data_IF_278251200280
#
_entry.id   IF_278251200280
#
_cell.length_a   1.000
_cell.length_b   1.000
_cell.length_c   1.000
_cell.angle_alpha   90.00
_cell.angle_beta   90.00
_cell.angle_gamma   90.00
#
_symmetry.space_group_name_H-M   'P 1'
#
loop_
_entity.id
_entity.type
_entity.pdbx_description
1 polymer ?
#
# COMPACT_ATOMS: atom_id res chain seq x y z
N UNK A 1 0.98 -3.25 -11.76
CA UNK A 1 -0.37 -4.36 -11.25
C UNK A 1 0.48 -4.84 -9.95
N UNK A 2 1.44 -5.24 -9.71
CA UNK A 2 1.90 -5.77 -8.14
C UNK A 2 1.55 -4.63 -7.40
N UNK A 3 2.49 -3.33 -7.21
CA UNK A 3 2.60 -2.15 -6.53
C UNK A 3 0.71 -1.59 -6.27
N UNK A 4 0.09 -1.53 -7.27
CA UNK A 4 -1.06 -1.54 -7.08
C UNK A 4 -1.81 -2.49 -6.08
N UNK A 5 -1.65 -4.16 -6.19
CA UNK A 5 -1.97 -5.18 -4.99
C UNK A 5 -1.21 -4.73 -3.36
N UNK A 6 -0.03 -4.46 -3.43
CA UNK A 6 0.36 -3.84 -2.50
C UNK A 6 0.01 -2.81 -1.64
N UNK A 7 -0.24 -2.45 -2.24
CA UNK A 7 -0.44 -0.34 -1.93
C UNK A 7 -1.77 -0.93 -1.45
N UNK A 8 -2.98 -1.66 -1.53
CA UNK A 8 -4.18 -2.32 -1.15
C UNK A 8 -4.06 -3.23 -0.22
N UNK A 9 -3.52 -4.64 -0.08
CA UNK A 9 -3.01 -4.67 0.99
C UNK A 9 -2.00 -4.30 2.19
N UNK A 10 -1.42 -3.12 2.18
CA UNK A 10 -0.94 -2.41 2.96
C UNK A 10 -1.98 -1.49 3.60
N UNK A 11 -2.73 -0.78 2.53
CA UNK A 11 -3.94 -0.05 3.18
C UNK A 11 -4.81 -0.87 4.14
N UNK A 12 -5.42 -1.87 3.64
CA UNK A 12 -5.80 -2.75 4.73
C UNK A 12 -5.67 -3.23 6.17
N UNK A 13 -4.68 -3.51 5.97
CA UNK A 13 -3.43 -4.17 7.10
C UNK A 13 -3.61 -2.93 8.15
N UNK A 14 -3.18 -1.46 7.18
CA UNK A 14 -2.60 -0.26 8.39
C UNK A 14 -4.21 0.04 8.62
N UNK A 15 -5.64 0.09 8.24
CA UNK A 15 -7.02 0.12 8.60
C UNK A 15 -7.08 -0.51 9.83
N UNK A 16 -6.94 -2.08 9.86
CA UNK A 16 -7.50 -2.85 10.84
C UNK A 16 -6.40 -2.96 12.02
N UNK A 17 -5.08 -2.66 12.25
CA UNK A 17 -4.52 -2.47 12.76
C UNK A 17 -4.91 -1.27 13.65
N UNK A 18 -5.15 0.01 13.04
CA UNK A 18 -5.47 1.28 13.51
C UNK A 18 -7.16 1.20 14.44
N UNK A 19 -7.80 0.65 13.71
CA UNK A 19 -9.03 0.38 14.23
C UNK A 19 -9.09 -0.83 15.00
N UNK A 20 -7.96 -1.65 15.38
CA UNK A 20 -7.73 -2.52 16.47
C UNK A 20 -8.06 -1.91 17.69
N UNK A 21 -9.28 -2.62 18.71
CA UNK A 21 -9.18 -2.03 19.85
C UNK A 21 -8.45 -2.92 21.25
N UNK A 22 -6.54 -2.44 21.44
CA UNK A 22 -6.15 -3.03 21.94
C UNK A 22 -7.02 -3.03 23.81
N UNK A 23 -7.02 -4.10 24.22
CA UNK A 23 -7.62 -4.04 25.48
C UNK A 23 -6.87 -3.78 26.74
N UNK A 24 -7.19 -3.37 27.94
CA UNK A 24 -6.72 -3.10 28.99
C UNK A 24 -5.72 -4.36 29.86
N UNK A 25 -4.59 -4.09 30.10
CA UNK A 25 -3.82 -4.98 30.31
C UNK A 25 -3.87 -5.33 32.18
N UNK A 26 -3.22 -6.18 32.56
CA UNK A 26 -3.36 -6.15 34.13
C UNK A 26 -2.07 -5.27 34.69
N UNK A 27 -1.03 -4.90 33.53
CA UNK A 27 -0.26 -4.01 33.77
C UNK A 27 -0.41 -2.43 33.24
N UNK A 28 -0.69 -1.84 34.04
CA UNK A 28 -1.20 -0.57 33.92
C UNK A 28 -0.17 0.36 32.93
N UNK A 29 1.40 -0.24 32.62
CA UNK A 29 2.44 0.44 31.48
C UNK A 29 2.46 0.26 30.52
N UNK A 30 1.27 -0.89 30.00
CA UNK A 30 0.78 -1.03 28.73
C UNK A 30 -0.16 -0.47 28.20
N UNK A 31 -0.26 -0.17 26.59
CA UNK A 31 -0.88 1.04 26.05
C UNK A 31 -2.13 -0.19 25.75
N UNK A 32 -3.45 0.67 25.58
CA UNK A 32 -4.90 0.29 25.69
C UNK A 32 -5.57 1.08 25.27
N UNK A 33 -6.36 0.85 24.57
CA UNK A 33 -7.33 1.39 23.38
C UNK A 33 -7.40 1.53 21.89
N UNK A 34 -7.58 2.55 21.00
CA UNK A 34 -7.40 2.17 19.88
C UNK A 34 -6.10 2.66 19.20
N UNK A 35 -5.21 2.56 18.30
CA UNK A 35 -3.80 2.46 18.13
C UNK A 35 -4.42 4.11 17.55
N UNK A 36 -4.81 4.35 16.55
CA UNK A 36 -5.63 5.29 15.78
C UNK A 36 -5.53 7.12 16.58
N UNK A 37 -6.49 6.18 17.70
CA UNK A 37 -6.82 7.50 18.67
C UNK A 37 -5.46 7.82 19.74
N UNK A 38 -5.11 6.60 20.03
CA UNK A 38 -4.04 6.64 20.64
C UNK A 38 -2.36 8.03 20.11
N UNK A 39 -2.46 7.80 19.00
CA UNK A 39 -1.52 8.35 17.77
C UNK A 39 -1.95 9.88 17.70
N UNK A 40 -3.34 9.99 17.44
CA UNK A 40 -4.14 11.69 16.97
C UNK A 40 -4.26 12.16 18.04
N UNK A 41 -4.55 11.54 19.65
CA UNK A 41 -5.06 12.34 20.45
C UNK A 41 -4.87 11.89 21.61
N UNK A 42 -3.10 12.15 22.07
CA UNK A 42 -2.42 11.06 23.25
C UNK A 42 -2.85 11.52 24.68
N UNK A 43 -3.96 13.04 24.44
CA UNK A 43 -3.79 13.55 25.68
C UNK A 43 -5.31 12.30 26.28
N UNK A 44 -5.86 12.04 25.79
CA UNK A 44 -7.34 10.91 26.13
C UNK A 44 -6.61 9.58 26.56
N UNK A 45 -4.93 9.44 26.95
CA UNK A 45 -4.68 8.42 27.48
C UNK A 45 -3.68 8.56 28.43
N UNK A 46 -4.02 10.21 28.82
CA UNK A 46 -2.78 10.31 29.85
C UNK A 46 -1.68 10.75 29.44
N UNK A 47 -1.29 10.32 28.63
CA UNK A 47 0.11 10.95 27.43
C UNK A 47 0.72 11.72 26.89
N UNK A 48 1.78 12.20 26.31
CA UNK A 48 2.19 13.41 25.93
C UNK A 48 2.29 13.43 24.42
N UNK A 49 2.04 14.27 23.71
CA UNK A 49 2.51 13.85 22.30
C UNK A 49 3.55 14.31 22.16
N UNK A 50 4.29 13.48 21.28
CA UNK A 50 5.62 12.70 20.85
C UNK A 50 6.00 13.31 19.46
N UNK A 51 4.83 14.23 18.48
CA UNK A 51 5.02 14.02 17.14
C UNK A 51 5.95 15.10 16.61
N UNK A 52 7.17 15.16 15.66
CA UNK A 52 7.51 15.54 15.55
C UNK A 52 7.16 16.26 14.27
N UNK A 53 6.68 17.57 13.89
CA UNK A 53 6.37 17.55 12.65
C UNK A 53 7.69 17.65 11.51
N UNK A 54 7.17 16.61 10.55
CA UNK A 54 8.57 16.92 9.02
C UNK A 54 8.97 17.60 8.07
N UNK A 55 9.87 18.68 8.57
CA UNK A 55 9.53 19.73 7.65
C UNK A 55 9.15 19.32 6.08
N UNK A 56 8.42 20.13 5.90
CA UNK A 56 7.25 20.35 4.63
C UNK A 56 8.10 20.12 2.76
N UNK A 57 9.17 20.02 3.27
CA UNK A 57 10.34 20.23 1.95
C UNK A 57 10.69 18.36 2.31
N UNK A 58 10.95 17.58 2.90
CA UNK A 58 10.86 15.84 2.79
C UNK A 58 9.68 15.40 2.86
N UNK A 59 8.80 16.00 3.43
CA UNK A 59 7.51 15.39 3.18
C UNK A 59 6.52 15.23 2.05
N UNK A 60 6.52 16.88 0.83
CA UNK A 60 6.25 17.22 -0.19
C UNK A 60 7.14 16.19 -0.99
N UNK A 61 8.82 16.37 -1.22
CA UNK A 61 9.04 15.70 -2.01
C UNK A 61 8.78 13.69 -2.36
N UNK A 62 8.46 12.68 -1.16
CA UNK A 62 7.99 11.66 -0.60
C UNK A 62 6.69 11.70 -1.15
N UNK A 63 6.05 12.69 -1.08
CA UNK A 63 4.17 12.21 -1.83
C UNK A 63 4.06 12.06 -2.89
N UNK A 64 4.50 12.09 -3.98
CA UNK A 64 4.83 11.65 -5.85
C UNK A 64 5.06 10.47 -5.11
N UNK A 65 5.65 9.64 -4.67
CA UNK A 65 6.48 8.56 -4.79
C UNK A 65 5.96 7.73 -3.58
N UNK A 66 5.06 8.10 -2.52
CA UNK A 66 3.82 7.48 -1.79
C UNK A 66 2.36 7.47 -2.32
N UNK A 67 1.84 8.23 -3.21
CA UNK A 67 0.41 8.06 -4.23
C UNK A 67 0.33 7.03 -3.93
N UNK A 68 -0.71 6.62 -4.06
CA UNK A 68 -1.22 5.56 -4.38
C UNK A 68 -1.02 5.21 -6.26
N UNK A 69 -0.89 4.63 -6.74
CA UNK A 69 -1.16 4.90 -8.21
C UNK A 69 -2.51 4.88 -9.04
N UNK A 70 -2.49 5.74 -10.00
CA UNK A 70 -3.56 5.90 -10.66
C UNK A 70 -4.08 4.38 -11.40
N UNK A 71 -4.93 3.95 -11.40
CA UNK A 71 -5.18 2.44 -11.87
C UNK A 71 -3.94 2.15 -13.23
N UNK A 72 -3.80 2.64 -13.62
CA UNK A 72 -2.50 2.72 -14.66
C UNK A 72 -1.19 2.36 -13.93
N UNK A 73 -0.08 1.41 -14.00
CA UNK A 73 0.73 0.84 -13.05
C UNK A 73 2.25 1.25 -13.51
N UNK A 74 2.20 1.36 -14.54
CA UNK A 74 3.07 1.95 -15.41
C UNK A 74 3.37 3.27 -16.63
N UNK A 75 4.12 3.28 -17.66
CA UNK A 75 3.66 4.27 -18.67
C UNK A 75 2.80 3.48 -19.47
N UNK A 76 1.58 4.88 -19.84
CA UNK A 76 0.48 4.33 -20.42
C UNK A 76 0.40 3.36 -21.71
N UNK A 77 2.16 3.84 -22.57
CA UNK A 77 1.90 2.77 -24.00
C UNK A 77 2.47 1.70 -23.27
N UNK A 78 3.09 1.52 -22.19
CA UNK A 78 3.49 -0.12 -21.46
C UNK A 78 2.48 -0.84 -21.30
N UNK A 79 1.65 -0.24 -20.63
CA UNK A 79 0.53 -0.55 -20.04
C UNK A 79 -0.58 -1.06 -20.85
N UNK A 80 -0.87 -0.20 -22.25
CA UNK A 80 -1.46 -0.65 -23.63
C UNK A 80 -1.10 -2.01 -23.90
N UNK A 81 0.41 -2.02 -24.19
CA UNK A 81 0.86 -3.09 -25.04
C UNK A 81 0.71 -4.37 -23.89
N UNK A 82 0.87 -4.50 -22.58
CA UNK A 82 0.60 -5.03 -21.99
C UNK A 82 -0.87 -5.78 -21.89
N UNK A 83 -1.97 -4.93 -22.03
CA UNK A 83 -3.45 -5.53 -21.78
C UNK A 83 -3.68 -6.09 -23.48
N UNK A 84 -2.49 -5.59 -24.67
CA UNK A 84 -2.96 -6.25 -25.60
C UNK A 84 -2.25 -7.93 -25.64
N UNK A 85 -0.87 -8.02 -25.24
CA UNK A 85 -0.49 -9.50 -24.79
C UNK A 85 -1.32 -10.09 -24.28
N UNK A 86 -1.50 -9.34 -23.08
CA UNK A 86 -3.02 -10.19 -22.03
C UNK A 86 -3.78 -10.81 -22.79
N UNK A 87 -4.63 -10.04 -23.78
CA UNK A 87 -5.73 -10.47 -24.98
C UNK A 87 -5.71 -11.49 -25.74
N UNK A 88 -4.31 -11.44 -26.19
CA UNK A 88 -3.72 -12.23 -27.26
C UNK A 88 -3.71 -13.54 -26.65
N UNK A 89 -3.18 -13.98 -25.75
CA UNK A 89 -2.81 -15.03 -25.14
C UNK A 89 -3.80 -15.69 -24.16
N UNK A 90 -5.65 -15.08 -23.91
CA UNK A 90 -6.14 -15.49 -23.44
C UNK A 90 -5.73 -15.25 -21.71
N UNK A 91 -4.83 -14.37 -21.49
CA UNK A 91 -4.40 -14.07 -19.92
C UNK A 91 -5.53 -13.50 -19.24
N UNK A 92 -6.04 -13.77 -18.05
CA UNK A 92 -7.02 -13.46 -17.21
C UNK A 92 -6.38 -11.84 -15.96
N UNK A 93 -7.00 -10.82 -15.60
CA UNK A 93 -6.46 -9.94 -14.87
C UNK A 93 -6.39 -10.90 -13.34
N UNK A 94 -5.14 -10.47 -12.74
CA UNK A 94 -5.06 -11.76 -11.33
C UNK A 94 -5.56 -11.20 -10.23
N UNK A 95 -6.33 -11.96 -9.46
CA UNK A 95 -6.93 -11.75 -8.48
C UNK A 95 -6.32 -11.51 -6.99
N UNK A 96 -5.22 -12.24 -7.16
CA UNK A 96 -4.18 -12.04 -5.88
C UNK A 96 -2.67 -12.00 -6.20
N UNK A 97 -1.95 -11.48 -5.40
CA UNK A 97 -0.31 -11.51 -5.36
C UNK A 97 0.61 -12.56 -6.13
N UNK A 98 0.19 -13.72 -6.35
CA UNK A 98 0.96 -14.43 -6.65
C UNK A 98 0.90 -14.86 -8.09
N UNK A 99 -0.81 -14.68 -8.37
CA UNK A 99 -1.10 -14.66 -9.72
C UNK A 99 -0.42 -13.47 -10.53
N UNK A 100 -0.65 -12.04 -9.91
CA UNK A 100 -0.21 -10.76 -10.27
C UNK A 100 1.42 -10.85 -10.24
N UNK A 101 2.25 -11.70 -9.90
CA UNK A 101 3.45 -11.93 -9.90
C UNK A 101 4.00 -12.58 -10.92
N UNK A 102 3.11 -13.96 -11.10
CA UNK A 102 3.05 -15.14 -12.49
C UNK A 102 2.71 -14.23 -13.56
N UNK A 103 1.27 -13.50 -13.37
CA UNK A 103 1.52 -12.67 -15.14
C UNK A 103 2.51 -11.07 -15.20
N UNK A 104 3.11 -10.98 -14.59
CA UNK A 104 4.39 -9.99 -14.13
C UNK A 104 4.87 -10.43 -15.21
N UNK A 105 5.97 -11.68 -14.46
CA UNK A 105 7.28 -12.05 -14.80
C UNK A 105 6.79 -12.64 -16.48
N UNK A 106 5.53 -13.12 -16.80
CA UNK A 106 5.22 -13.89 -18.28
C UNK A 106 5.24 -12.32 -19.35
N UNK A 107 4.56 -11.08 -18.44
CA UNK A 107 3.93 -9.76 -19.17
C UNK A 107 5.89 -9.54 -19.60
N UNK A 108 6.65 -9.53 -18.81
CA UNK A 108 7.68 -8.81 -19.21
C UNK A 108 8.87 -9.10 -19.68
N UNK A 109 8.49 -10.90 -19.82
CA UNK A 109 9.67 -11.43 -20.83
C UNK A 109 8.68 -11.69 -22.27
N UNK A 110 8.02 -11.26 -22.59
CA UNK A 110 6.87 -11.01 -23.61
C UNK A 110 7.21 -9.92 -24.18
N UNK A 111 7.11 -8.87 -23.45
CA UNK A 111 7.55 -7.28 -23.87
C UNK A 111 9.41 -7.15 -23.97
N UNK A 112 10.08 -7.90 -23.85
CA UNK A 112 11.37 -7.99 -24.23
C UNK A 112 12.04 -8.82 -25.03
N UNK A 113 10.74 -9.33 -25.24
CA UNK A 113 10.96 -10.03 -26.85
C UNK A 113 10.91 -9.27 -28.00
N UNK A 114 9.97 -8.14 -27.91
CA UNK A 114 9.28 -7.15 -28.87
C UNK A 114 10.83 -6.12 -29.08
N UNK A 115 11.54 -5.70 -28.27
CA UNK A 115 12.69 -4.75 -27.55
C UNK A 115 13.82 -5.19 -28.19
#
# INVERSE_FOLDING_TARGET
MLVFFFQSEYGDFALLSNLHLLRNSRNNLLAHGRPILMYTSPELYDTQDYVYPAGNQYAGASKEECTFKNGIPCDPDVYQLCLEIMLENGWNVPNDATCARELYIRLRREVLTLV
#
